data_IF_474286575187
#
_entry.id   IF_474286575187
#
_cell.length_a   1.000
_cell.length_b   1.000
_cell.length_c   1.000
_cell.angle_alpha   90.00
_cell.angle_beta   90.00
_cell.angle_gamma   90.00
#
_symmetry.space_group_name_H-M   'P 1'
#
loop_
_entity.id
_entity.type
_entity.pdbx_description
1 polymer ?
#
# COMPACT_ATOMS: atom_id res chain seq x y z
N UNK A 1 -5.47 6.89 4.90
CA UNK A 1 -5.96 7.42 5.70
C UNK A 1 -4.91 8.26 6.48
N UNK A 2 -5.07 9.43 7.28
CA UNK A 2 -3.94 10.10 8.26
C UNK A 2 -4.91 9.55 9.77
N UNK A 3 -3.59 8.92 10.35
CA UNK A 3 -3.42 8.80 11.62
C UNK A 3 -3.40 10.07 13.00
N UNK A 4 -4.02 10.89 13.73
CA UNK A 4 -3.99 11.58 14.49
C UNK A 4 -3.83 11.61 15.73
N UNK A 5 -3.02 12.10 16.22
CA UNK A 5 -3.30 12.09 17.87
C UNK A 5 -4.09 12.76 18.32
N UNK A 6 -4.80 13.24 19.38
CA UNK A 6 -5.55 13.85 20.51
C UNK A 6 -5.39 15.15 20.27
N UNK A 7 -4.28 15.53 20.15
CA UNK A 7 -4.08 17.04 19.49
C UNK A 7 -4.24 17.73 17.88
N UNK A 8 -4.75 17.13 17.28
CA UNK A 8 -4.78 16.39 15.72
C UNK A 8 -3.46 16.72 14.97
N UNK A 9 -2.35 16.44 15.72
CA UNK A 9 -0.55 16.03 14.99
C UNK A 9 -0.71 14.68 14.55
N UNK A 10 -0.06 14.76 13.28
CA UNK A 10 -0.11 14.02 12.63
C UNK A 10 0.89 12.63 13.09
N UNK A 11 0.87 11.45 13.17
CA UNK A 11 1.16 10.20 13.64
C UNK A 11 1.43 9.08 12.65
N UNK A 12 0.75 9.20 11.32
CA UNK A 12 0.93 8.49 10.18
C UNK A 12 0.27 8.97 9.21
N UNK A 13 0.81 8.46 7.55
CA UNK A 13 -0.24 8.48 6.41
C UNK A 13 -0.38 7.19 6.09
N UNK A 14 -0.85 6.28 6.57
CA UNK A 14 -1.10 5.19 5.81
C UNK A 14 -1.96 4.97 4.67
N UNK A 15 -2.04 4.12 4.08
CA UNK A 15 -2.82 3.36 3.35
C UNK A 15 -3.88 2.06 4.28
N UNK A 16 -5.19 2.36 4.11
CA UNK A 16 -6.37 1.55 4.48
C UNK A 16 -6.91 0.43 3.32
N UNK A 17 -6.75 -0.66 3.88
CA UNK A 17 -7.57 -1.29 3.01
C UNK A 17 -8.55 -2.07 3.84
N UNK A 18 -9.66 -1.80 3.20
CA UNK A 18 -10.76 -2.91 3.54
C UNK A 18 -11.08 -4.10 2.82
N UNK A 19 -10.77 -5.06 3.59
CA UNK A 19 -10.30 -6.87 2.91
C UNK A 19 -12.12 -7.37 3.13
N UNK A 20 -12.98 -6.76 4.11
CA UNK A 20 -14.52 -7.16 4.26
C UNK A 20 -14.93 -6.46 5.31
N UNK A 21 -16.31 -6.64 5.23
CA UNK A 21 -16.81 -5.71 6.63
C UNK A 21 -16.22 -6.06 7.96
N UNK A 22 -15.39 -6.61 8.17
CA UNK A 22 -14.95 -6.46 9.88
C UNK A 22 -13.17 -6.48 9.82
N UNK A 23 -12.73 -6.73 8.60
CA UNK A 23 -11.26 -7.31 8.39
C UNK A 23 -10.64 -6.06 7.44
N UNK A 24 -9.81 -5.23 8.34
CA UNK A 24 -8.73 -4.08 7.50
C UNK A 24 -7.29 -4.26 7.96
N UNK A 25 -6.73 -4.19 6.65
CA UNK A 25 -5.04 -3.57 6.45
C UNK A 25 -4.74 -2.10 6.52
N UNK A 26 -3.52 -1.78 7.68
CA UNK A 26 -2.95 -0.81 7.57
C UNK A 26 -1.90 -0.75 7.57
N UNK A 27 -1.61 0.16 6.14
CA UNK A 27 0.03 -0.44 5.83
C UNK A 27 0.41 1.41 5.94
N UNK A 28 1.25 1.33 6.70
CA UNK A 28 1.67 2.79 7.15
C UNK A 28 3.29 2.86 6.37
N UNK A 29 3.47 4.13 6.44
CA UNK A 29 4.83 4.36 5.97
C UNK A 29 6.52 3.94 6.34
N UNK A 30 5.87 4.59 7.71
CA UNK A 30 7.13 4.26 8.58
C UNK A 30 6.44 4.37 10.42
N UNK A 31 7.27 3.93 11.20
CA UNK A 31 7.07 4.21 12.69
C UNK A 31 5.83 3.08 13.19
N UNK A 32 6.08 3.14 14.38
CA UNK A 32 5.25 1.79 15.02
C UNK A 32 3.57 2.21 14.99
N UNK A 33 3.32 2.39 14.39
CA UNK A 33 1.80 2.36 14.51
C UNK A 33 0.76 1.09 14.86
N UNK A 34 1.73 0.14 14.41
CA UNK A 34 1.22 -1.24 14.85
C UNK A 34 0.83 -1.02 16.54
N UNK A 35 2.36 -0.72 17.34
CA UNK A 35 2.14 -0.56 18.78
C UNK A 35 1.12 0.63 19.15
N UNK A 36 0.90 1.62 18.68
CA UNK A 36 0.10 2.81 19.15
C UNK A 36 -1.35 2.45 18.81
N UNK A 37 -1.38 1.52 17.54
CA UNK A 37 -3.24 1.12 17.38
C UNK A 37 -3.61 0.16 18.78
N UNK A 38 -2.77 -0.74 19.08
CA UNK A 38 -2.90 -1.85 19.95
C UNK A 38 -2.63 -1.42 21.08
N UNK A 39 -2.23 0.36 21.83
CA UNK A 39 -2.21 0.78 23.08
C UNK A 39 -3.64 1.69 23.42
N UNK A 40 -4.30 2.04 21.86
CA UNK A 40 -5.47 2.44 22.07
C UNK A 40 -7.10 1.51 21.92
N UNK A 41 -6.17 0.34 21.93
CA UNK A 41 -7.20 -0.84 21.46
C UNK A 41 -7.68 -0.93 22.96
N UNK A 42 -6.48 -1.43 23.77
CA UNK A 42 -6.73 -1.99 25.23
C UNK A 42 -7.67 -1.28 26.15
N UNK A 43 -8.02 -0.13 25.97
CA UNK A 43 -8.96 0.64 26.69
C UNK A 43 -10.47 1.30 26.23
N UNK A 44 -10.23 0.78 24.64
CA UNK A 44 -11.59 1.12 24.12
C UNK A 44 -12.72 0.70 24.09
N UNK A 45 -12.65 -1.26 24.84
CA UNK A 45 -13.97 -1.60 24.80
C UNK A 45 -14.34 -2.15 23.97
N UNK A 46 -13.49 -2.06 22.19
CA UNK A 46 -13.78 -2.80 21.21
C UNK A 46 -13.49 -4.13 21.23
N UNK A 47 -14.10 -5.03 20.76
CA UNK A 47 -13.44 -6.51 20.52
C UNK A 47 -12.79 -6.58 19.25
N UNK A 48 -11.77 -6.28 18.83
CA UNK A 48 -10.67 -5.79 18.15
C UNK A 48 -9.30 -6.58 18.58
N UNK A 49 -9.15 -8.08 17.34
CA UNK A 49 -7.51 -7.92 17.53
C UNK A 49 -6.81 -7.02 16.18
N UNK A 50 -5.46 -6.74 16.42
CA UNK A 50 -3.94 -6.07 16.09
C UNK A 50 -3.06 -6.87 16.18
N UNK A 51 -2.69 -7.15 14.82
CA UNK A 51 -1.47 -7.96 15.03
C UNK A 51 -1.11 -7.08 13.38
N UNK A 52 0.88 -7.98 13.12
CA UNK A 52 0.66 -7.88 11.88
C UNK A 52 0.94 -9.25 11.21
N UNK A 53 0.45 -8.93 10.37
CA UNK A 53 0.21 -10.35 8.87
C UNK A 53 1.62 -10.46 8.32
N UNK A 54 1.52 -11.72 8.16
CA UNK A 54 2.44 -12.12 7.26
C UNK A 54 2.42 -12.01 5.82
N UNK A 55 2.78 -10.43 5.33
CA UNK A 55 2.02 -10.31 4.32
C UNK A 55 3.41 -9.23 3.07
N UNK A 56 3.75 -9.34 2.24
CA UNK A 56 4.86 -8.83 1.66
C UNK A 56 4.57 -7.77 0.36
N UNK A 57 4.26 -6.79 0.23
CA UNK A 57 4.26 -6.21 -0.63
C UNK A 57 5.37 -6.14 -1.94
N UNK A 58 5.07 -5.65 -2.94
CA UNK A 58 5.31 -5.73 -3.95
C UNK A 58 5.11 -5.05 -4.84
N UNK A 59 5.39 -3.91 -5.41
CA UNK A 59 5.23 -2.74 -5.81
C UNK A 59 5.66 -2.60 -7.54
N UNK A 60 4.44 -2.32 -8.45
CA UNK A 60 4.98 -2.25 -9.80
C UNK A 60 4.03 -0.77 -9.89
N UNK A 61 5.48 0.11 -10.73
CA UNK A 61 4.55 1.56 -10.63
C UNK A 61 5.37 1.90 -12.43
N UNK A 62 4.83 3.09 -13.25
CA UNK A 62 5.27 3.31 -14.34
C UNK A 62 3.77 3.29 -15.30
N UNK A 63 4.07 4.06 -16.38
CA UNK A 63 3.27 4.24 -18.11
C UNK A 63 2.80 3.16 -17.33
N UNK A 64 3.50 1.70 -18.04
CA UNK A 64 2.95 0.70 -18.54
C UNK A 64 2.67 -0.32 -17.67
N UNK A 65 2.77 0.06 -16.45
CA UNK A 65 2.08 -0.75 -15.10
C UNK A 65 0.48 -1.48 -15.57
N UNK A 66 0.25 -0.84 -15.93
CA UNK A 66 -1.44 -1.48 -16.56
C UNK A 66 -1.31 -2.07 -17.56
N UNK A 67 -0.71 -2.26 -18.41
CA UNK A 67 -0.25 -3.21 -19.21
C UNK A 67 0.30 -4.50 -18.59
N UNK A 68 0.79 -4.54 -17.90
CA UNK A 68 1.88 -5.44 -16.97
C UNK A 68 0.39 -6.10 -16.60
N UNK A 69 -0.21 -5.59 -15.43
CA UNK A 69 -1.08 -6.02 -14.88
C UNK A 69 -2.08 -6.61 -15.49
N UNK A 70 -2.16 -6.36 -16.48
CA UNK A 70 -3.38 -6.76 -17.29
C UNK A 70 -3.31 -8.25 -18.06
N UNK A 71 -1.83 -8.72 -18.38
CA UNK A 71 -1.24 -9.56 -18.17
C UNK A 71 -1.21 -10.99 -16.89
N UNK A 72 -1.49 -9.98 -15.85
CA UNK A 72 -1.33 -11.23 -14.97
C UNK A 72 -3.12 -11.13 -14.59
N UNK A 73 -4.01 -10.46 -14.44
CA UNK A 73 -4.64 -10.49 -13.66
C UNK A 73 -6.07 -9.50 -14.76
N UNK A 74 -6.17 -9.71 -15.94
CA UNK A 74 -7.08 -9.43 -16.87
C UNK A 74 -7.73 -8.08 -16.55
N UNK A 75 -8.85 -7.78 -16.65
CA UNK A 75 -9.48 -6.85 -16.88
C UNK A 75 -9.82 -6.02 -15.46
N UNK A 76 -9.74 -7.24 -14.17
CA UNK A 76 -9.69 -6.77 -12.98
C UNK A 76 -8.66 -5.92 -12.49
N UNK A 77 -7.60 -5.92 -13.15
CA UNK A 77 -6.33 -4.96 -12.94
C UNK A 77 -6.86 -3.41 -13.68
N UNK A 78 -7.91 -3.46 -14.78
CA UNK A 78 -7.74 -2.31 -15.39
C UNK A 78 -9.02 -1.93 -14.44
N UNK A 79 -9.96 -2.55 -14.38
CA UNK A 79 -11.31 -2.08 -13.98
C UNK A 79 -10.83 -1.55 -12.53
N UNK A 80 -10.51 -1.98 -12.18
CA UNK A 80 -9.77 -1.36 -10.14
C UNK A 80 -9.57 -0.05 -10.17
N UNK A 81 -10.38 0.75 -9.45
CA UNK A 81 -10.21 2.26 -9.55
C UNK A 81 -8.89 2.42 -8.24
N UNK A 82 -8.80 3.72 -8.17
CA UNK A 82 -7.77 4.42 -7.83
C UNK A 82 -8.46 4.30 -6.44
N UNK A 83 -7.49 3.82 -5.48
CA UNK A 83 -7.20 3.78 -4.23
C UNK A 83 -8.75 3.04 -3.74
N UNK A 84 -8.99 1.47 -4.49
CA UNK A 84 -9.25 0.12 -4.25
C UNK A 84 -8.42 -0.50 -4.36
N UNK A 85 -8.80 -1.83 -3.67
CA UNK A 85 -8.11 -3.35 -3.49
C UNK A 85 -9.05 -4.55 -3.85
N UNK A 86 -8.58 -5.65 -4.49
CA UNK A 86 -9.78 -6.37 -4.36
C UNK A 86 -8.27 -7.95 -3.85
N UNK A 87 -9.16 -9.04 -3.41
CA UNK A 87 -8.26 -10.19 -3.21
C UNK A 87 -8.91 -10.89 -4.42
N UNK A 88 -7.65 -11.30 -4.59
CA UNK A 88 -7.20 -12.06 -5.82
C UNK A 88 -6.54 -13.53 -5.76
N UNK A 89 -5.88 -13.81 -6.87
CA UNK A 89 -5.07 -14.84 -6.93
C UNK A 89 -4.10 -14.38 -8.15
N UNK A 90 -2.87 -14.98 -8.23
CA UNK A 90 -2.58 -14.94 -9.77
C UNK A 90 -1.34 -16.14 -9.99
N UNK A 91 -1.58 -17.16 -10.69
CA UNK A 91 -1.47 -18.53 -10.96
C UNK A 91 -1.47 -19.48 -9.43
N UNK A 92 -2.76 -19.33 -9.09
CA UNK A 92 -3.15 -20.01 -7.40
C UNK A 92 -2.28 -19.33 -6.31
N UNK A 93 -1.42 -18.43 -6.84
CA UNK A 93 -0.71 -17.33 -5.20
C UNK A 93 -2.13 -16.61 -4.80
N UNK A 94 -2.28 -16.60 -3.66
CA UNK A 94 -3.21 -15.48 -3.14
C UNK A 94 -2.45 -14.37 -2.45
N UNK A 95 -3.39 -13.27 -3.25
CA UNK A 95 -2.95 -11.77 -2.98
C UNK A 95 -4.01 -10.82 -2.31
N UNK A 96 -3.81 -9.56 -1.75
CA UNK A 96 -4.53 -8.60 -2.51
C UNK A 96 -3.77 -7.59 -3.35
N UNK A 97 -4.89 -7.12 -5.01
CA UNK A 97 -4.49 -6.59 -5.56
C UNK A 97 -5.10 -4.95 -5.05
N UNK A 98 -3.83 -4.32 -4.67
CA UNK A 98 -4.16 -2.56 -4.57
C UNK A 98 -3.88 -1.86 -5.90
N UNK A 99 -4.72 -0.78 -5.82
CA UNK A 99 -4.21 0.55 -7.17
C UNK A 99 -3.73 1.47 -6.07
N UNK A 100 -3.00 1.59 -5.49
CA UNK A 100 -1.94 2.59 -4.78
C UNK A 100 -0.65 2.39 -5.29
N UNK A 101 -0.25 3.49 -4.84
CA UNK A 101 1.53 3.59 -4.93
C UNK A 101 2.15 4.34 -4.38
N UNK A 102 3.36 5.04 -4.49
CA UNK A 102 3.90 5.91 -4.13
C UNK A 102 4.86 7.21 -4.96
N UNK A 103 4.91 6.77 -5.95
CA UNK A 103 5.44 7.25 -7.07
C UNK A 103 4.92 8.28 -7.70
N UNK A 104 3.76 8.62 -7.85
CA UNK A 104 3.15 10.10 -8.74
C UNK A 104 2.48 9.04 -9.47
N UNK A 105 2.88 8.04 -10.10
CA UNK A 105 2.87 6.98 -10.89
C UNK A 105 1.66 6.15 -10.76
N UNK A 106 1.50 5.63 -12.19
CA UNK A 106 0.33 4.82 -11.87
C UNK A 106 0.84 3.52 -12.02
N UNK A 107 -0.11 2.89 -10.77
CA UNK A 107 0.93 1.77 -9.73
C UNK A 107 0.25 1.22 -8.79
N UNK A 108 0.39 -0.39 -8.86
CA UNK A 108 -0.36 -1.52 -8.21
C UNK A 108 0.53 -1.88 -6.90
N UNK A 109 0.18 -2.39 -5.77
CA UNK A 109 0.65 -3.39 -4.88
C UNK A 109 0.13 -4.37 -4.86
N UNK A 110 1.25 -5.42 -5.39
CA UNK A 110 0.43 -6.87 -4.53
C UNK A 110 1.05 -7.40 -3.55
N UNK A 111 0.38 -7.48 -2.46
CA UNK A 111 0.03 -7.77 -1.18
C UNK A 111 0.17 -9.27 -1.21
N UNK A 112 1.15 -9.83 -1.21
CA UNK A 112 1.37 -11.12 -1.13
C UNK A 112 1.36 -11.79 0.50
N UNK A 113 0.50 -12.80 0.16
CA UNK A 113 -0.17 -13.68 1.69
C UNK A 113 0.61 -14.60 2.03
N UNK A 114 1.37 -15.65 1.02
CA UNK A 114 2.28 -16.81 1.44
C UNK A 114 3.65 -15.78 0.85
N UNK A 115 4.45 -15.53 2.23
CA UNK A 115 5.90 -15.21 1.58
C UNK A 115 7.28 -16.62 1.05
N UNK A 116 6.77 -17.81 1.22
CA UNK A 116 7.34 -18.52 0.57
C UNK A 116 7.10 -19.07 -1.27
N UNK A 117 6.35 -18.28 -1.62
CA UNK A 117 5.88 -17.87 -3.05
C UNK A 117 6.68 -16.68 -3.66
N UNK A 118 7.25 -15.93 -2.68
CA UNK A 118 7.62 -14.30 -3.27
C UNK A 118 8.71 -14.51 -4.49
N UNK A 119 9.37 -15.55 -4.96
CA UNK A 119 10.10 -15.27 -5.70
C UNK A 119 9.48 -16.01 -6.86
N UNK A 120 8.43 -17.09 -6.70
CA UNK A 120 7.28 -17.09 -7.96
C UNK A 120 7.04 -15.91 -8.69
N UNK A 121 5.97 -15.35 -8.13
CA UNK A 121 5.36 -14.10 -7.96
C UNK A 121 6.16 -12.86 -8.69
N UNK A 122 7.68 -13.00 -8.06
CA UNK A 122 8.48 -11.71 -8.70
C UNK A 122 8.53 -12.41 -10.22
N UNK A 123 9.15 -13.51 -10.67
CA UNK A 123 9.17 -13.87 -12.33
C UNK A 123 7.72 -14.50 -12.83
N UNK A 124 6.56 -14.22 -12.35
CA UNK A 124 5.40 -14.27 -12.98
C UNK A 124 5.35 -12.68 -13.75
N UNK A 125 5.94 -11.65 -12.78
CA UNK A 125 5.79 -10.19 -12.84
C UNK A 125 6.64 -9.43 -13.63
N UNK A 126 8.10 -10.30 -13.56
CA UNK A 126 8.97 -9.97 -14.61
C UNK A 126 8.94 -10.24 -15.93
N UNK A 127 8.40 -11.76 -16.11
CA UNK A 127 8.28 -12.53 -17.22
C UNK A 127 6.77 -11.30 -18.26
N UNK A 128 6.23 -11.33 -17.05
CA UNK A 128 4.55 -10.50 -17.94
C UNK A 128 5.03 -9.25 -18.09
N UNK A 129 6.04 -8.39 -17.56
CA UNK A 129 6.79 -7.08 -17.47
C UNK A 129 7.43 -6.86 -19.13
N UNK A 130 8.07 -8.24 -19.08
CA UNK A 130 9.57 -8.25 -20.50
C UNK A 130 9.10 -7.40 -22.08
N UNK A 131 8.03 -7.76 -22.02
CA UNK A 131 7.93 -6.96 -23.44
C UNK A 131 7.55 -5.36 -23.20
N UNK A 132 7.52 -5.30 -22.37
CA UNK A 132 7.03 -3.61 -21.88
C UNK A 132 8.52 -3.14 -21.11
N UNK A 133 9.81 -4.05 -21.38
CA UNK A 133 10.58 -3.22 -20.39
C UNK A 133 10.90 -3.05 -19.00
N UNK A 134 9.99 -4.22 -18.11
CA UNK A 134 10.07 -3.87 -17.04
C UNK A 134 11.67 -3.75 -16.39
N UNK A 135 11.99 -3.42 -15.06
CA UNK A 135 13.05 -3.22 -14.67
C UNK A 135 12.82 -3.29 -12.89
N UNK A 136 13.89 -4.04 -12.28
CA UNK A 136 13.98 -3.88 -10.94
C UNK A 136 13.99 -2.10 -10.84
N UNK A 137 13.40 -1.47 -9.72
CA UNK A 137 13.47 -0.87 -8.91
C UNK A 137 13.51 -0.27 -7.33
N UNK A 138 14.23 0.54 -6.86
CA UNK A 138 14.25 0.87 -5.46
C UNK A 138 13.53 2.28 -5.19
N UNK A 139 12.63 2.22 -3.87
CA UNK A 139 12.02 3.59 -3.71
C UNK A 139 12.80 4.62 -4.15
N UNK A 140 12.77 5.95 -4.54
CA UNK A 140 13.38 7.00 -4.67
C UNK A 140 12.16 8.46 -4.53
N UNK A 141 12.74 9.18 -3.29
CA UNK A 141 12.10 10.51 -2.59
C UNK A 141 12.32 11.57 -4.04
N UNK A 142 12.68 11.22 -4.99
CA UNK A 142 12.60 12.22 -6.13
C UNK A 142 11.33 11.94 -6.73
N UNK A 143 10.79 10.51 -7.15
CA UNK A 143 9.59 10.33 -7.68
C UNK A 143 8.47 10.88 -6.66
N UNK A 144 8.42 10.89 -5.39
CA UNK A 144 7.20 11.04 -4.52
C UNK A 144 7.32 12.73 -4.49
N UNK A 145 9.03 13.62 -4.17
CA UNK A 145 8.43 15.33 -4.62
C UNK A 145 7.69 15.91 -5.68
N UNK A 146 8.45 14.81 -7.21
CA UNK A 146 7.50 15.15 -8.63
C UNK A 146 6.08 14.68 -8.76
N UNK A 147 5.75 13.95 -7.70
CA UNK A 147 4.44 12.96 -7.65
C UNK A 147 3.51 14.15 -6.94
N UNK A 148 4.03 15.46 -6.10
CA UNK A 148 3.81 15.72 -4.83
C UNK A 148 3.17 15.08 -3.96
N UNK A 149 3.71 13.75 -3.42
CA UNK A 149 3.16 13.42 -2.41
C UNK A 149 4.07 13.23 -1.25
N UNK A 150 3.84 13.18 -0.65
CA UNK A 150 4.28 13.52 1.06
C UNK A 150 4.65 12.24 1.66
N UNK A 151 5.35 12.18 2.69
CA UNK A 151 5.76 10.88 3.47
C UNK A 151 5.85 11.67 4.53
N UNK A 152 5.32 10.65 5.67
CA UNK A 152 5.69 10.75 7.32
C UNK A 152 7.34 10.77 7.46
N UNK A 153 7.45 11.14 8.49
CA UNK A 153 9.27 11.46 8.57
C UNK A 153 9.77 12.58 7.49
N UNK A 154 9.69 12.08 6.44
CA UNK A 154 10.36 12.62 5.83
C UNK A 154 9.61 14.05 5.46
N UNK A 155 8.75 14.76 5.14
CA UNK A 155 8.02 15.78 4.69
C UNK A 155 6.95 16.28 6.01
N UNK A 156 6.36 15.45 6.63
CA UNK A 156 5.72 15.62 7.35
C UNK A 156 5.94 15.06 8.41
N UNK A 157 5.79 15.50 10.00
CA UNK A 157 5.90 15.01 11.28
C UNK A 157 4.53 14.67 12.05
N UNK A 158 4.85 14.65 13.74
CA UNK A 158 3.94 15.19 14.52
C UNK A 158 3.73 16.44 15.15
N UNK A 159 4.47 17.62 14.27
CA UNK A 159 4.62 19.07 14.95
C UNK A 159 2.97 19.60 13.95
N UNK A 160 3.14 18.74 12.98
CA UNK A 160 1.74 19.09 11.59
C UNK A 160 0.76 18.31 12.02
N UNK A 161 -0.98 19.13 11.47
CA UNK A 161 -1.51 18.74 11.11
C UNK A 161 -2.58 18.60 9.75
N UNK A 162 -3.23 17.86 9.64
CA UNK A 162 -4.06 17.97 8.34
C UNK A 162 -4.25 19.33 7.93
N UNK A 163 -4.52 20.02 8.12
CA UNK A 163 -4.85 21.35 7.24
C UNK A 163 -3.66 22.20 7.35
N UNK A 164 -2.50 22.27 7.92
CA UNK A 164 -1.52 22.49 7.84
C UNK A 164 -0.52 22.30 6.55
N UNK A 165 -0.58 21.22 6.21
CA UNK A 165 0.32 20.39 4.83
C UNK A 165 -1.27 20.28 3.71
N UNK A 166 -1.87 21.04 3.85
CA UNK A 166 -3.29 21.35 3.08
C UNK A 166 -4.10 20.34 2.61
N UNK A 167 -4.34 19.16 3.29
CA UNK A 167 -5.51 18.38 3.49
C UNK A 167 -6.50 18.61 4.20
N UNK A 168 -7.59 20.08 3.21
CA UNK A 168 -9.00 20.50 4.58
C UNK A 168 -10.21 19.57 3.28
#
# INVERSE_FOLDING_TARGET
ILLTGEDGGIINDAVLLRLSKDQFWVSPGDGDVLLWIQGIAINSGMDVEIFEPDVSPLQMGGPKSPHVMRELFGDLAIDLGYYRAEQTEVNGIPLVLGRTGWSGEISYELYLQDGTRGNELWELVEKAGEKYNIKPAAPQLIRSIEGGILSYASDISRQDNPYTIGLD
#
